data_IF_188232078993
#
_entry.id   IF_188232078993
#
_cell.length_a   1.000
_cell.length_b   1.000
_cell.length_c   1.000
_cell.angle_alpha   90.00
_cell.angle_beta   90.00
_cell.angle_gamma   90.00
#
_symmetry.space_group_name_H-M   'P 1'
#
loop_
_entity.id
_entity.type
_entity.pdbx_description
1 polymer ?
#
# COMPACT_ATOMS: atom_id res chain seq x y z
N UNK A 1 18.86 42.10 19.38
CA UNK A 1 18.07 41.45 18.71
C UNK A 1 16.52 42.04 19.67
N UNK A 2 15.60 42.95 19.77
CA UNK A 2 14.67 42.27 20.72
C UNK A 2 13.81 41.63 21.36
N UNK A 3 13.74 40.72 22.17
CA UNK A 3 13.27 39.66 22.29
C UNK A 3 11.17 40.13 22.50
N UNK A 4 10.63 39.03 22.16
CA UNK A 4 9.22 39.68 22.44
C UNK A 4 9.05 39.35 23.83
N UNK A 5 7.53 40.12 24.58
CA UNK A 5 7.13 40.28 25.49
C UNK A 5 7.20 38.69 26.23
N UNK A 6 7.35 37.97 27.31
CA UNK A 6 7.18 36.38 28.07
C UNK A 6 5.58 35.79 27.72
N UNK A 7 4.68 36.67 27.36
CA UNK A 7 3.59 36.55 27.66
C UNK A 7 3.14 35.59 25.62
N UNK A 8 4.01 36.68 25.17
CA UNK A 8 3.85 36.37 24.03
C UNK A 8 4.95 34.90 22.75
N UNK A 9 5.86 34.64 23.92
CA UNK A 9 6.64 33.31 23.78
C UNK A 9 5.67 32.39 24.50
N UNK A 10 5.12 32.55 25.07
CA UNK A 10 4.06 31.48 25.74
C UNK A 10 3.24 31.14 25.12
N UNK A 11 2.56 31.96 24.24
CA UNK A 11 1.38 31.92 23.23
C UNK A 11 2.15 31.35 22.26
N UNK A 12 3.49 31.50 21.70
CA UNK A 12 4.02 30.90 20.89
C UNK A 12 4.37 29.43 20.82
N UNK A 13 4.96 28.88 22.54
CA UNK A 13 5.28 27.72 23.15
C UNK A 13 3.79 26.84 22.89
N UNK A 14 3.05 27.34 23.63
CA UNK A 14 1.54 26.64 23.23
C UNK A 14 1.36 26.50 21.63
N UNK A 15 1.05 27.31 20.61
CA UNK A 15 0.71 26.51 19.69
C UNK A 15 2.06 26.22 18.97
N UNK A 16 3.08 25.91 19.23
CA UNK A 16 4.04 25.13 18.39
C UNK A 16 3.75 23.83 18.95
N UNK A 17 3.38 23.79 20.58
CA UNK A 17 3.25 22.04 20.70
C UNK A 17 1.80 21.77 20.41
N UNK A 18 0.96 22.64 19.94
CA UNK A 18 -0.51 22.26 19.27
C UNK A 18 0.08 21.59 18.16
N UNK A 19 1.06 22.50 17.60
CA UNK A 19 1.05 21.72 15.68
C UNK A 19 1.67 20.52 15.54
N UNK A 20 2.64 20.61 16.84
CA UNK A 20 3.83 19.01 16.47
C UNK A 20 2.70 18.30 17.01
N UNK A 21 1.88 18.17 17.92
CA UNK A 21 1.10 17.09 18.72
C UNK A 21 -0.03 16.63 17.27
N UNK A 22 -0.20 17.60 16.38
CA UNK A 22 -1.20 17.15 15.06
C UNK A 22 0.39 16.58 14.02
N UNK A 23 1.08 16.91 14.21
CA UNK A 23 2.50 16.53 12.71
C UNK A 23 1.97 14.91 13.75
N UNK A 24 2.57 14.35 14.82
CA UNK A 24 2.52 13.49 15.43
C UNK A 24 1.25 12.33 15.16
N UNK A 25 0.05 13.01 14.99
CA UNK A 25 -1.29 12.49 14.84
C UNK A 25 -1.04 12.08 13.14
N UNK A 26 -0.48 13.02 12.34
CA UNK A 26 -0.97 12.98 11.06
C UNK A 26 0.70 11.52 10.52
N UNK A 27 1.66 11.36 11.10
CA UNK A 27 2.63 10.57 11.09
C UNK A 27 2.22 9.61 11.48
N UNK A 28 1.68 9.29 12.57
CA UNK A 28 0.93 8.06 12.67
C UNK A 28 0.05 7.26 11.92
N UNK A 29 -1.36 8.54 11.08
CA UNK A 29 -2.11 7.90 10.26
C UNK A 29 -1.50 7.29 8.72
N UNK A 30 -0.17 8.47 8.76
CA UNK A 30 0.36 7.95 7.20
C UNK A 30 0.59 6.49 7.68
N UNK A 31 1.71 6.01 8.86
CA UNK A 31 2.16 4.99 8.96
C UNK A 31 1.18 3.92 8.83
N UNK A 32 -0.30 4.29 9.51
CA UNK A 32 -1.43 2.69 9.36
C UNK A 32 -1.81 2.77 7.83
N UNK A 33 -1.77 4.28 7.28
CA UNK A 33 -2.03 3.47 6.12
C UNK A 33 -1.29 2.71 4.74
N UNK A 34 0.19 3.08 5.44
CA UNK A 34 1.21 2.47 4.51
C UNK A 34 1.03 1.04 4.81
N UNK A 35 0.70 0.70 6.22
CA UNK A 35 0.66 -0.54 6.76
C UNK A 35 -1.01 -1.45 6.07
N UNK A 36 -1.74 -0.67 6.11
CA UNK A 36 -3.03 -1.69 5.56
C UNK A 36 -2.39 -1.36 3.93
N UNK A 37 -2.37 -0.88 3.38
CA UNK A 37 -1.86 -0.65 1.74
C UNK A 37 -1.02 -2.04 1.74
N UNK A 38 0.23 -2.09 2.13
CA UNK A 38 0.84 -3.04 2.20
C UNK A 38 0.17 -4.72 2.36
N UNK A 39 -0.67 -4.83 3.35
CA UNK A 39 -1.85 -6.03 3.15
C UNK A 39 -2.35 -6.08 2.48
N UNK A 40 -3.27 -4.61 2.04
CA UNK A 40 -4.26 -5.06 0.65
C UNK A 40 -3.39 -5.48 -0.61
N UNK A 41 -1.68 -5.19 -0.67
CA UNK A 41 -1.33 -5.35 -1.72
C UNK A 41 -0.42 -7.31 -2.35
N UNK A 42 -0.35 -7.16 -0.72
CA UNK A 42 0.67 -8.73 -0.58
C UNK A 42 -0.81 -9.69 -0.91
N UNK A 43 -2.06 -9.39 -0.39
CA UNK A 43 -3.48 -10.11 -0.08
C UNK A 43 -4.24 -10.17 -1.86
N UNK A 44 -3.59 -9.04 -2.33
CA UNK A 44 -4.25 -9.33 -3.73
C UNK A 44 -3.28 -10.06 -4.71
N UNK A 45 -1.96 -9.89 -4.25
CA UNK A 45 -1.07 -10.52 -5.17
C UNK A 45 -1.25 -12.26 -4.80
N UNK A 46 -1.22 -12.24 -3.52
CA UNK A 46 -1.53 -14.05 -3.14
C UNK A 46 -2.92 -14.81 -3.68
N UNK A 47 -4.01 -13.77 -3.81
CA UNK A 47 -5.29 -13.67 -4.54
C UNK A 47 -5.27 -14.17 -6.35
N UNK A 48 -3.83 -13.74 -6.83
CA UNK A 48 -3.97 -13.67 -8.53
C UNK A 48 -3.36 -14.68 -8.76
N UNK A 49 -1.88 -15.31 -7.56
CA UNK A 49 -1.09 -16.24 -7.70
C UNK A 49 -1.98 -17.69 -7.35
N UNK A 50 -2.59 -17.49 -6.37
CA UNK A 50 -3.55 -18.83 -6.27
C UNK A 50 -4.81 -19.15 -6.51
N UNK A 51 -5.10 -18.15 -7.62
CA UNK A 51 -6.59 -18.19 -8.52
C UNK A 51 -6.25 -19.15 -9.07
N UNK A 52 -7.21 -20.38 -8.99
CA UNK A 52 -7.91 -21.71 -9.26
C UNK A 52 -9.04 -21.64 -10.27
N UNK A 53 -9.68 -21.06 -10.51
CA UNK A 53 -10.46 -20.67 -11.61
C UNK A 53 -10.68 -19.42 -12.12
N UNK A 54 -10.89 -19.55 -13.87
CA UNK A 54 -11.14 -18.01 -14.77
C UNK A 54 -11.72 -17.00 -13.89
N UNK A 55 -12.52 -17.00 -12.90
CA UNK A 55 -13.86 -16.29 -12.50
C UNK A 55 -13.37 -14.93 -11.39
N UNK A 56 -12.59 -16.18 -10.47
CA UNK A 56 -11.96 -15.29 -9.59
C UNK A 56 -10.84 -14.91 -9.85
N UNK A 57 -10.58 -15.36 -10.83
CA UNK A 57 -8.88 -14.38 -11.75
C UNK A 57 -9.22 -13.09 -12.17
N UNK A 58 -10.07 -13.02 -13.42
CA UNK A 58 -10.88 -11.97 -13.54
C UNK A 58 -11.75 -10.82 -12.48
N UNK A 59 -12.35 -11.44 -11.22
CA UNK A 59 -12.84 -10.57 -9.99
C UNK A 59 -11.50 -10.00 -9.47
N UNK A 60 -9.86 -10.44 -9.41
CA UNK A 60 -9.06 -10.24 -8.55
C UNK A 60 -8.53 -9.37 -9.34
N UNK A 61 -8.22 -9.68 -10.19
CA UNK A 61 -7.60 -8.66 -11.76
C UNK A 61 -8.35 -7.05 -11.33
N UNK A 62 -9.92 -7.17 -11.66
CA UNK A 62 -10.67 -6.26 -11.61
C UNK A 62 -10.04 -5.28 -10.52
N UNK A 63 -10.14 -6.06 -9.39
CA UNK A 63 -9.95 -4.98 -8.29
C UNK A 63 -8.63 -4.87 -8.15
N UNK A 64 -7.30 -5.36 -8.83
CA UNK A 64 -6.30 -4.79 -8.83
C UNK A 64 -6.36 -3.84 -9.59
N UNK A 65 -6.66 -3.57 -10.98
CA UNK A 65 -6.56 -2.75 -12.08
C UNK A 65 -7.33 -1.48 -11.78
N UNK A 66 -8.70 -1.20 -10.80
CA UNK A 66 -8.99 -0.55 -10.44
C UNK A 66 -8.44 0.35 -8.85
N UNK A 67 -7.77 -0.54 -8.38
CA UNK A 67 -6.48 0.19 -7.40
C UNK A 67 -5.33 0.26 -7.83
N UNK A 68 -4.81 -0.07 -8.84
CA UNK A 68 -3.45 -0.06 -9.45
C UNK A 68 -2.48 1.13 -9.16
N UNK A 69 -3.48 2.28 -9.48
CA UNK A 69 -2.67 3.69 -8.77
C UNK A 69 -2.84 4.04 -7.61
N UNK A 70 -3.11 3.16 -6.50
CA UNK A 70 -3.20 3.48 -5.38
C UNK A 70 -2.46 2.46 -4.35
N UNK A 71 -2.13 1.00 -5.29
CA UNK A 71 -1.03 0.16 -4.67
C UNK A 71 0.04 0.39 -4.85
N UNK A 72 0.51 0.67 -6.11
CA UNK A 72 1.82 0.38 -6.57
C UNK A 72 2.47 1.82 -7.18
N UNK A 73 3.58 2.61 -6.16
CA UNK A 73 3.54 3.96 -6.27
C UNK A 73 4.88 4.05 -6.80
N UNK A 74 6.25 3.07 -6.84
CA UNK A 74 7.30 3.16 -7.48
C UNK A 74 7.30 1.71 -8.27
N UNK A 75 8.42 1.78 -9.23
CA UNK A 75 8.64 0.73 -10.22
C UNK A 75 9.16 -0.39 -9.35
N UNK A 76 9.39 -0.06 -8.44
CA UNK A 76 10.30 -1.51 -7.84
C UNK A 76 8.78 -2.09 -6.94
N UNK A 77 7.47 -1.84 -6.90
CA UNK A 77 6.46 -2.25 -6.47
C UNK A 77 5.76 -2.98 -7.40
N UNK A 78 6.06 -3.35 -8.77
CA UNK A 78 5.24 -4.27 -9.74
C UNK A 78 6.22 -5.36 -9.55
N UNK A 79 7.47 -5.55 -8.90
CA UNK A 79 8.66 -6.58 -9.33
C UNK A 79 7.87 -8.20 -8.73
N UNK A 80 6.70 -7.72 -7.57
CA UNK A 80 6.14 -8.71 -6.94
C UNK A 80 4.91 -9.48 -7.80
N UNK A 81 4.14 -8.35 -8.77
CA UNK A 81 3.71 -8.54 -9.21
C UNK A 81 3.98 -9.33 -10.43
N UNK A 82 5.00 -9.43 -11.28
CA UNK A 82 5.79 -9.88 -12.16
C UNK A 82 5.75 -11.02 -11.73
N UNK A 83 6.18 -11.72 -10.59
CA UNK A 83 6.45 -12.56 -9.66
C UNK A 83 5.47 -13.81 -9.72
N UNK A 84 3.77 -13.37 -9.07
CA UNK A 84 2.86 -13.32 -9.15
C UNK A 84 2.20 -14.09 -10.18
N UNK A 85 2.35 -12.85 -11.66
CA UNK A 85 2.06 -13.48 -13.15
C UNK A 85 2.91 -14.46 -13.52
N UNK A 86 4.09 -14.79 -13.30
CA UNK A 86 4.98 -15.51 -13.42
C UNK A 86 4.72 -16.96 -12.72
N UNK A 87 4.34 -17.01 -11.86
CA UNK A 87 3.87 -18.23 -10.79
C UNK A 87 2.63 -18.55 -11.19
N UNK A 88 1.79 -18.24 -11.73
CA UNK A 88 0.49 -18.22 -12.69
C UNK A 88 1.00 -18.80 -13.98
N UNK A 89 1.32 -18.62 -14.61
CA UNK A 89 1.88 -18.80 -16.31
C UNK A 89 2.39 -20.34 -16.19
N UNK A 90 3.27 -20.67 -15.07
CA UNK A 90 3.85 -22.02 -15.24
C UNK A 90 3.18 -23.03 -14.45
N UNK A 91 2.25 -22.40 -13.75
CA UNK A 91 1.09 -23.07 -12.95
C UNK A 91 0.13 -23.81 -14.17
N UNK A 92 -0.33 -22.92 -14.87
CA UNK A 92 -1.15 -23.27 -16.10
C UNK A 92 -0.68 -23.83 -17.23
N UNK A 93 0.85 -23.83 -17.20
CA UNK A 93 1.80 -24.55 -17.81
C UNK A 93 1.81 -26.27 -17.65
N UNK A 94 1.40 -26.24 -15.96
CA UNK A 94 1.94 -27.54 -15.32
C UNK A 94 0.48 -28.47 -15.31
N UNK A 95 -0.63 -27.63 -15.73
CA UNK A 95 -1.89 -28.51 -15.61
C UNK A 95 -2.31 -28.60 -17.20
N UNK A 96 -1.85 -28.09 -18.28
CA UNK A 96 -1.78 -28.20 -19.78
C UNK A 96 -1.49 -29.81 -20.17
N UNK A 97 -0.02 -29.62 -19.34
CA UNK A 97 0.98 -30.75 -19.25
C UNK A 97 0.77 -32.32 -18.90
N UNK A 98 -0.72 -32.25 -17.89
CA UNK A 98 -0.93 -33.01 -17.72
C UNK A 98 -2.20 -34.39 -17.95
N UNK A 99 -2.84 -33.28 -19.08
CA UNK A 99 -3.77 -33.16 -19.83
C UNK A 99 -3.42 -33.99 -21.46
N UNK A 100 -2.34 -34.25 -21.69
CA UNK A 100 -1.69 -34.86 -23.06
C UNK A 100 -0.98 -36.38 -22.42
#
# INVERSE_FOLDING_TARGET
>A
MPLPPTAEQFRIVDKVDELMALCDKLEAQQQARRKLQNALRQSILQAVASGTSPHELQTTWTRLANNFGRLFHTPEDVDELRKAVLDLAVSGLSEQSKST
#
